data_IF_899193151574
#
_entry.id   IF_899193151574
#
_cell.length_a   1.000
_cell.length_b   1.000
_cell.length_c   1.000
_cell.angle_alpha   90.00
_cell.angle_beta   90.00
_cell.angle_gamma   90.00
#
_symmetry.space_group_name_H-M   'P 1'
#
loop_
_entity.id
_entity.type
_entity.pdbx_description
1 polymer ?
#
# COMPACT_ATOMS: atom_id res chain seq x y z
N UNK A 1 -0.34 7.56 -1.18
CA UNK A 1 -0.38 7.85 -2.81
C UNK A 1 0.97 8.01 -3.11
N UNK A 2 1.09 7.46 -4.08
CA UNK A 2 2.48 7.50 -4.87
C UNK A 2 2.35 9.36 -5.56
N UNK A 3 3.65 9.49 -6.07
CA UNK A 3 3.88 10.36 -7.05
C UNK A 3 3.30 10.39 -8.17
N UNK A 4 2.41 9.26 -9.05
CA UNK A 4 2.00 9.48 -10.06
C UNK A 4 1.17 10.89 -10.57
N UNK A 5 1.38 11.79 -11.28
CA UNK A 5 0.68 12.79 -12.15
C UNK A 5 -0.62 12.88 -11.84
N UNK A 6 -1.40 11.67 -11.85
CA UNK A 6 -2.87 12.04 -11.69
C UNK A 6 -3.43 12.27 -10.18
N UNK A 7 -2.44 11.45 -8.88
CA UNK A 7 -2.51 12.56 -7.70
C UNK A 7 -2.59 13.19 -7.11
N UNK A 8 -1.72 14.21 -8.38
CA UNK A 8 -1.19 15.60 -8.49
C UNK A 8 -1.63 16.57 -8.78
N UNK A 9 -3.09 16.57 -9.97
CA UNK A 9 -3.85 17.08 -10.98
C UNK A 9 -4.17 18.12 -9.86
N UNK A 10 -4.90 18.92 -10.50
CA UNK A 10 -5.30 20.68 -9.80
C UNK A 10 -6.52 19.83 -8.94
N UNK A 11 -7.34 19.04 -9.65
CA UNK A 11 -8.63 18.47 -9.45
C UNK A 11 -8.77 17.57 -8.24
N UNK A 12 -7.79 16.74 -7.91
CA UNK A 12 -7.58 15.91 -7.26
C UNK A 12 -7.16 16.82 -5.76
N UNK A 13 -6.24 18.01 -5.93
CA UNK A 13 -5.65 18.19 -4.72
C UNK A 13 -6.93 19.26 -3.82
N UNK A 14 -7.95 19.89 -5.02
CA UNK A 14 -9.02 20.27 -4.64
C UNK A 14 -9.68 19.37 -3.85
N UNK A 15 -10.39 18.01 -4.31
CA UNK A 15 -10.80 17.53 -3.46
C UNK A 15 -10.56 16.95 -2.57
N UNK A 16 -8.96 16.73 -2.15
CA UNK A 16 -8.76 16.74 -1.26
C UNK A 16 -8.79 17.66 0.45
N UNK A 17 -8.25 18.93 -0.03
CA UNK A 17 -8.45 20.12 0.47
C UNK A 17 -9.61 20.37 1.00
N UNK A 18 -10.48 20.02 -0.05
CA UNK A 18 -11.93 20.42 0.16
C UNK A 18 -12.72 19.38 1.48
N UNK A 19 -12.16 17.87 1.21
CA UNK A 19 -12.34 17.12 2.55
C UNK A 19 -11.16 16.55 3.72
N UNK A 20 -10.47 17.75 3.76
CA UNK A 20 -9.54 18.03 4.80
C UNK A 20 -8.61 16.70 4.92
N UNK A 21 -8.23 16.29 3.82
CA UNK A 21 -7.64 15.07 4.02
C UNK A 21 -5.87 15.67 3.96
N UNK A 22 -5.14 15.43 5.04
CA UNK A 22 -3.69 15.67 4.84
C UNK A 22 -3.11 14.42 3.61
N UNK A 23 -2.63 14.92 2.78
CA UNK A 23 -1.99 14.02 1.92
C UNK A 23 -0.49 14.20 2.70
N UNK A 24 0.22 12.97 2.78
CA UNK A 24 1.24 12.80 3.12
C UNK A 24 2.63 13.47 1.96
N UNK A 25 3.16 13.65 2.48
CA UNK A 25 4.61 14.03 1.58
C UNK A 25 5.61 12.54 0.69
N UNK A 26 5.14 12.02 -0.57
CA UNK A 26 5.44 11.02 -0.90
C UNK A 26 6.95 11.01 -1.54
N UNK A 27 8.28 10.12 -1.51
CA UNK A 27 9.66 10.49 -2.35
C UNK A 27 9.26 9.51 -3.51
N UNK A 28 9.64 10.18 -5.06
CA UNK A 28 9.16 9.48 -5.80
C UNK A 28 10.11 8.17 -5.68
N UNK A 29 9.46 7.28 -6.88
CA UNK A 29 10.02 6.04 -6.83
C UNK A 29 10.28 5.48 -5.61
N UNK A 30 9.83 5.33 -4.37
CA UNK A 30 9.68 4.56 -2.96
C UNK A 30 8.95 3.92 -2.85
N UNK A 31 8.34 2.27 -3.65
CA UNK A 31 7.73 1.35 -3.76
C UNK A 31 7.90 0.21 -1.97
N UNK A 32 8.74 0.83 -1.44
CA UNK A 32 9.44 0.39 -0.54
C UNK A 32 9.04 0.98 0.98
N UNK A 33 8.05 1.96 0.66
CA UNK A 33 7.50 2.50 1.81
C UNK A 33 6.17 2.49 1.71
N UNK A 34 5.19 2.19 0.73
CA UNK A 34 4.35 1.28 0.74
C UNK A 34 3.73 0.80 1.55
N UNK A 35 3.34 0.53 2.69
CA UNK A 35 2.66 -1.07 3.39
C UNK A 35 1.68 -1.52 2.95
N UNK A 36 1.47 -1.00 2.12
CA UNK A 36 0.19 -1.60 1.12
C UNK A 36 0.91 -2.88 0.02
N UNK A 37 2.05 -2.74 -0.51
CA UNK A 37 2.91 -3.64 -1.05
C UNK A 37 3.15 -5.02 0.05
N UNK A 38 3.11 -5.18 1.00
CA UNK A 38 3.00 -6.07 1.97
C UNK A 38 1.90 -7.40 2.12
N UNK A 39 0.48 -6.00 2.19
CA UNK A 39 -0.48 -6.93 2.22
C UNK A 39 -1.18 -7.31 0.46
N UNK A 40 -0.78 -6.79 -0.31
CA UNK A 40 -1.12 -7.03 -1.77
C UNK A 40 0.03 -8.53 -1.72
N UNK A 41 1.24 -8.83 -0.92
CA UNK A 41 2.08 -9.66 -1.36
C UNK A 41 0.90 -11.04 -0.83
N UNK A 42 0.88 -10.56 0.66
CA UNK A 42 -0.30 -11.30 1.47
C UNK A 42 -1.41 -12.06 1.14
N UNK A 43 -2.01 -11.16 0.29
CA UNK A 43 -3.37 -11.51 -0.51
C UNK A 43 -2.99 -12.52 -1.98
N UNK A 44 -2.33 -11.99 -2.61
CA UNK A 44 -1.64 -12.70 -3.57
C UNK A 44 -1.68 -14.26 -3.19
N UNK A 45 -0.66 -14.29 -2.09
CA UNK A 45 -0.35 -15.75 -1.76
C UNK A 45 -1.55 -16.48 -1.20
N UNK A 46 -2.22 -16.02 -0.22
CA UNK A 46 -3.81 -16.65 -0.11
C UNK A 46 -4.37 -17.40 -0.98
N UNK A 47 -4.62 -16.29 -2.00
CA UNK A 47 -5.47 -16.13 -3.41
C UNK A 47 -5.28 -17.30 -3.80
N UNK A 48 -3.63 -17.59 -3.96
CA UNK A 48 -2.95 -18.43 -5.05
C UNK A 48 -2.95 -19.82 -4.27
N UNK A 49 -2.87 -20.11 -3.05
CA UNK A 49 -3.39 -20.98 -2.38
C UNK A 49 -4.38 -21.93 -2.79
N UNK A 50 -5.36 -21.12 -3.17
CA UNK A 50 -6.56 -21.80 -3.21
C UNK A 50 -6.87 -22.07 -4.77
N UNK A 51 -6.01 -21.71 -5.61
CA UNK A 51 -5.86 -22.37 -6.71
C UNK A 51 -7.61 -21.97 -8.15
N UNK A 52 -7.39 -20.73 -7.79
CA UNK A 52 -8.83 -20.36 -8.25
C UNK A 52 -9.04 -20.60 -9.91
N UNK A 53 -9.41 -21.14 -10.71
CA UNK A 53 -10.00 -21.62 -11.90
C UNK A 53 -10.75 -20.57 -12.83
N UNK A 54 -11.42 -19.75 -12.47
CA UNK A 54 -11.49 -18.70 -13.54
C UNK A 54 -11.68 -17.52 -12.76
N UNK A 55 -12.22 -16.53 -13.43
CA UNK A 55 -12.28 -15.01 -12.72
C UNK A 55 -13.41 -14.62 -11.64
N UNK A 56 -14.47 -15.35 -11.99
CA UNK A 56 -14.79 -15.31 -10.69
C UNK A 56 -14.63 -15.85 -9.24
N UNK A 57 -14.49 -17.12 -9.34
CA UNK A 57 -13.22 -17.52 -8.44
C UNK A 57 -12.33 -16.93 -7.95
N UNK A 58 -11.54 -16.35 -8.50
CA UNK A 58 -10.54 -15.34 -8.33
C UNK A 58 -11.00 -14.22 -7.84
N UNK A 59 -12.06 -13.41 -8.24
CA UNK A 59 -12.55 -12.17 -7.68
C UNK A 59 -13.46 -12.74 -6.33
N UNK A 60 -14.19 -13.69 -5.85
CA UNK A 60 -14.43 -13.93 -5.11
C UNK A 60 -13.42 -14.90 -3.48
N UNK A 61 -12.36 -14.99 -4.36
CA UNK A 61 -11.34 -15.49 -3.21
C UNK A 61 -10.66 -14.25 -2.97
N UNK A 62 -10.64 -13.08 -3.90
CA UNK A 62 -9.47 -11.99 -3.39
C UNK A 62 -10.80 -11.32 -2.04
N UNK A 63 -11.82 -11.29 -2.80
CA UNK A 63 -13.15 -10.69 -1.34
C UNK A 63 -12.60 -11.27 0.35
N UNK A 64 -12.78 -12.26 0.07
CA UNK A 64 -12.64 -13.34 1.61
C UNK A 64 -11.67 -13.60 1.83
N UNK A 65 -10.06 -13.75 0.94
CA UNK A 65 -8.97 -13.25 1.66
C UNK A 65 -8.61 -11.90 2.09
N UNK A 66 -9.25 -10.82 1.65
CA UNK A 66 -8.82 -9.29 2.35
C UNK A 66 -9.43 -9.48 3.01
N UNK A 67 -11.07 -9.97 3.21
CA UNK A 67 -11.99 -9.41 4.54
C UNK A 67 -11.03 -10.34 5.90
N UNK A 68 -10.23 -11.46 5.57
CA UNK A 68 -9.29 -11.98 6.49
C UNK A 68 -8.41 -11.42 7.21
N UNK A 69 -7.65 -10.21 6.38
CA UNK A 69 -6.79 -9.63 7.11
C UNK A 69 -7.32 -9.01 8.29
N UNK A 70 -6.21 -9.28 9.38
CA UNK A 70 -7.03 -8.41 10.59
C UNK A 70 -6.28 -7.22 10.90
N UNK A 71 -7.46 -6.64 11.37
CA UNK A 71 -7.19 -4.81 11.57
C UNK A 71 -5.98 -4.58 12.31
N UNK A 72 -5.34 -5.97 13.41
CA UNK A 72 -4.17 -5.76 13.58
C UNK A 72 -2.91 -5.85 13.49
N UNK A 73 -2.95 -6.80 11.91
CA UNK A 73 -1.89 -6.70 10.93
C UNK A 73 -1.85 -5.67 10.18
N UNK A 74 -2.92 -4.82 9.66
CA UNK A 74 -2.56 -3.19 9.20
C UNK A 74 -1.80 -2.51 10.08
N UNK A 75 -2.00 -2.28 11.11
CA UNK A 75 -1.81 -1.66 12.10
C UNK A 75 -0.13 -2.03 12.63
N UNK A 76 0.53 -2.76 12.66
CA UNK A 76 1.53 -4.01 12.76
C UNK A 76 2.86 -3.01 11.17
N UNK A 77 1.88 -2.86 10.63
CA UNK A 77 2.64 -2.36 9.55
C UNK A 77 2.73 -0.74 9.30
N UNK A 78 1.51 -0.31 9.84
CA UNK A 78 1.68 1.15 10.22
C UNK A 78 3.17 1.58 11.14
N UNK A 79 2.58 0.75 12.02
CA UNK A 79 4.04 1.02 13.39
C UNK A 79 5.33 0.61 12.71
N UNK A 80 5.73 0.15 11.86
CA UNK A 80 6.86 -0.23 11.04
C UNK A 80 7.15 1.02 10.15
N UNK A 81 6.42 1.78 9.82
CA UNK A 81 6.70 3.06 9.05
C UNK A 81 8.01 3.90 9.06
N UNK A 82 7.59 4.50 10.37
CA UNK A 82 8.91 5.22 11.09
C UNK A 82 10.51 4.27 10.46
N UNK A 83 10.24 3.52 10.98
CA UNK A 83 11.38 2.27 10.66
C UNK A 83 12.06 2.54 9.06
N UNK A 84 10.96 2.18 8.08
CA UNK A 84 11.21 2.75 6.76
C UNK A 84 11.67 3.77 6.37
N UNK A 85 10.87 4.70 6.70
CA UNK A 85 11.59 6.19 7.11
C UNK A 85 12.88 6.26 7.34
N UNK A 86 13.04 5.79 8.42
CA UNK A 86 14.85 6.06 8.67
C UNK A 86 15.74 5.35 8.04
N UNK A 87 15.20 3.89 6.84
CA UNK A 87 16.05 3.49 6.50
C UNK A 87 16.23 4.09 5.44
N UNK A 88 15.12 4.74 4.54
CA UNK A 88 15.23 5.58 3.63
C UNK A 88 16.49 6.55 3.64
N UNK A 89 16.21 7.28 5.01
CA UNK A 89 16.92 8.21 5.08
C UNK A 89 18.27 8.13 5.22
N UNK A 90 18.75 6.86 6.23
CA UNK A 90 19.98 6.46 5.96
C UNK A 90 20.55 5.51 4.45
N UNK A 91 19.47 5.36 3.77
CA UNK A 91 19.98 5.24 2.19
C UNK A 91 20.14 6.24 1.48
N UNK A 92 20.19 7.08 2.06
CA UNK A 92 20.28 8.89 1.38
C UNK A 92 19.22 8.66 -0.41
N UNK A 93 17.22 8.06 0.21
CA UNK A 93 17.19 8.15 -0.62
C UNK A 93 17.50 6.95 -1.90
N UNK A 94 18.31 5.82 -1.38
CA UNK A 94 18.48 4.36 -2.49
C UNK A 94 17.78 3.10 -1.86
N UNK A 95 17.41 2.35 -2.39
CA UNK A 95 17.04 1.23 -2.08
C UNK A 95 17.00 0.64 -0.67
N UNK A 96 15.90 0.08 0.06
CA UNK A 96 15.88 0.04 1.20
C UNK A 96 15.83 -1.53 1.26
N UNK A 97 15.80 -2.94 2.59
CA UNK A 97 15.34 -3.83 2.47
C UNK A 97 14.24 -4.07 2.74
N UNK A 98 13.57 -3.10 2.54
CA UNK A 98 11.95 -3.49 2.97
C UNK A 98 10.20 -3.30 1.89
#
# INVERSE_FOLDING_TARGET
MDNDPKHKAKSTMEWFTNKCIQVLEWPSQSPDLNPIENLWKELKTAVHKRSPSNLTELELFCKEEWARISVSRCAKLIETYPKRLAALIGAKGGPTKY
#
